data_IF_946466646843
#
_entry.id   IF_946466646843
#
_cell.length_a   1.000
_cell.length_b   1.000
_cell.length_c   1.000
_cell.angle_alpha   90.00
_cell.angle_beta   90.00
_cell.angle_gamma   90.00
#
_symmetry.space_group_name_H-M   'P 1'
#
loop_
_entity.id
_entity.type
_entity.pdbx_description
1 polymer ?
#
# COMPACT_ATOMS: atom_id res chain seq x y z
N UNK A 1 -25.54 -3.29 12.87
CA UNK A 1 -25.20 -4.55 13.28
C UNK A 1 -24.14 -4.95 12.87
N UNK A 2 -23.15 -5.35 13.61
CA UNK A 2 -22.66 -5.56 14.95
C UNK A 2 -21.28 -5.90 15.35
N UNK A 3 -20.56 -5.23 15.82
CA UNK A 3 -19.23 -5.51 15.97
C UNK A 3 -18.66 -7.30 16.15
N UNK A 4 -17.58 -7.28 14.94
CA UNK A 4 -16.75 -8.64 15.78
C UNK A 4 -15.16 -8.16 15.05
N UNK A 5 -14.61 -7.22 16.06
CA UNK A 5 -13.46 -6.96 17.17
C UNK A 5 -13.67 -8.36 18.00
N UNK A 6 -12.84 -9.28 17.69
CA UNK A 6 -12.38 -10.19 18.39
C UNK A 6 -10.81 -9.83 19.64
N UNK A 7 -11.32 -9.76 20.74
CA UNK A 7 -10.43 -9.53 21.54
C UNK A 7 -9.42 -10.31 21.16
N UNK A 8 -7.95 -10.03 21.20
CA UNK A 8 -6.59 -10.22 21.85
C UNK A 8 -6.04 -10.10 22.79
N UNK A 9 -5.64 -10.57 24.09
CA UNK A 9 -5.51 -10.02 24.89
C UNK A 9 -4.03 -9.77 25.42
N UNK A 10 -3.45 -8.93 26.10
CA UNK A 10 -2.62 -8.04 26.24
C UNK A 10 -1.71 -9.30 27.01
N UNK A 11 -0.36 -10.12 26.44
CA UNK A 11 0.57 -10.91 27.13
C UNK A 11 1.44 -9.91 27.34
N UNK A 12 1.89 -9.16 28.26
CA UNK A 12 3.07 -8.69 28.59
C UNK A 12 3.99 -10.01 29.35
N UNK A 13 5.43 -9.50 28.47
CA UNK A 13 6.33 -10.13 29.71
C UNK A 13 7.66 -10.23 28.15
N UNK A 14 8.51 -9.25 28.37
CA UNK A 14 9.28 -8.82 28.83
C UNK A 14 10.93 -10.02 29.06
N UNK A 15 11.67 -8.78 28.88
CA UNK A 15 13.44 -8.98 28.64
C UNK A 15 14.23 -9.54 27.04
N UNK A 16 14.57 -7.88 26.60
CA UNK A 16 15.39 -7.84 27.38
C UNK A 16 16.80 -8.15 26.18
N UNK A 17 17.39 -7.24 25.35
CA UNK A 17 19.01 -6.93 25.52
C UNK A 17 19.62 -5.71 24.80
N UNK A 18 20.02 -4.97 25.25
CA UNK A 18 21.36 -3.85 24.61
C UNK A 18 21.36 -4.17 23.73
N UNK A 19 21.76 -3.04 22.73
CA UNK A 19 22.70 -3.08 21.10
C UNK A 19 22.35 -1.38 21.34
N UNK A 20 23.31 -1.00 22.39
CA UNK A 20 23.85 0.62 22.08
C UNK A 20 24.20 0.89 20.71
N UNK A 21 23.43 1.04 19.64
CA UNK A 21 23.72 1.54 18.56
C UNK A 21 23.48 3.11 18.64
N UNK A 22 24.76 3.64 18.94
CA UNK A 22 25.12 5.15 19.17
C UNK A 22 24.61 5.68 17.94
N UNK A 23 22.97 6.06 17.66
CA UNK A 23 23.18 6.67 16.68
C UNK A 23 22.98 8.34 17.15
N UNK A 24 23.78 8.98 16.77
CA UNK A 24 24.01 10.13 16.59
C UNK A 24 22.23 11.15 16.51
N UNK A 25 22.50 11.59 17.37
CA UNK A 25 21.24 13.05 17.02
C UNK A 25 21.40 13.39 16.04
N UNK A 26 19.92 13.34 15.19
CA UNK A 26 19.52 13.79 13.91
C UNK A 26 19.78 15.05 14.41
N UNK A 27 20.50 16.10 13.38
CA UNK A 27 20.42 17.32 13.47
C UNK A 27 18.80 18.22 12.70
N UNK A 28 18.00 17.97 13.49
CA UNK A 28 16.94 18.85 13.37
C UNK A 28 17.18 19.76 12.02
N UNK A 29 16.28 19.91 10.93
CA UNK A 29 16.21 20.56 9.89
C UNK A 29 16.21 22.13 10.78
N UNK A 30 17.52 23.00 9.79
CA UNK A 30 17.73 24.36 10.09
C UNK A 30 16.60 25.03 10.51
N UNK A 31 16.35 25.05 11.87
CA UNK A 31 15.76 25.95 11.87
C UNK A 31 14.25 25.60 12.86
N UNK A 32 13.83 24.08 12.73
CA UNK A 32 12.94 23.72 13.75
C UNK A 32 13.68 23.26 14.88
N UNK A 33 12.73 23.25 16.00
CA UNK A 33 12.84 22.86 17.48
C UNK A 33 11.90 22.14 18.03
N UNK A 34 12.01 21.07 18.39
CA UNK A 34 11.28 20.01 19.15
C UNK A 34 10.23 21.08 20.38
N UNK A 35 9.16 20.85 20.47
CA UNK A 35 8.42 21.27 21.66
C UNK A 35 8.82 21.09 23.18
N UNK A 36 8.28 22.02 24.21
CA UNK A 36 9.08 21.52 25.40
C UNK A 36 7.69 21.34 26.08
N UNK A 37 6.88 21.09 25.59
CA UNK A 37 5.51 20.13 26.32
C UNK A 37 4.94 19.30 25.27
N UNK A 38 4.74 17.94 25.33
CA UNK A 38 4.19 16.95 24.68
C UNK A 38 2.81 17.52 23.80
N UNK A 39 3.20 17.17 22.38
CA UNK A 39 1.64 17.33 21.71
C UNK A 39 1.18 16.08 21.92
N UNK A 40 -0.07 16.35 21.38
CA UNK A 40 -1.39 15.47 20.14
C UNK A 40 -1.06 15.23 19.00
N UNK A 41 -0.90 13.69 18.21
CA UNK A 41 -1.14 13.72 17.14
C UNK A 41 -2.35 13.04 16.97
N UNK A 42 -2.87 13.52 15.84
CA UNK A 42 -4.19 12.73 14.59
C UNK A 42 -3.85 12.37 13.63
N UNK A 43 -3.58 10.90 13.56
CA UNK A 43 -3.28 10.42 12.34
C UNK A 43 -4.04 9.56 12.01
N UNK A 44 -4.44 10.11 10.45
CA UNK A 44 -5.55 9.56 9.79
C UNK A 44 -4.88 7.77 8.50
N UNK A 45 -5.05 7.39 8.72
CA UNK A 45 -4.87 5.78 7.79
C UNK A 45 -5.80 5.85 6.36
N UNK A 46 -5.16 5.32 5.23
CA UNK A 46 -6.12 6.08 4.36
C UNK A 46 -6.17 4.38 2.98
N UNK A 47 -5.08 3.79 3.79
CA UNK A 47 -4.68 2.50 2.54
C UNK A 47 -4.57 1.54 3.59
N UNK A 48 -5.07 1.41 5.07
CA UNK A 48 -4.97 0.53 5.66
C UNK A 48 -3.57 0.05 6.04
N UNK A 49 -2.48 1.01 5.99
CA UNK A 49 -1.09 0.98 6.36
C UNK A 49 -1.10 0.69 8.59
N UNK A 50 -1.93 0.73 8.86
CA UNK A 50 -1.94 0.92 10.13
C UNK A 50 -1.86 -0.48 11.13
N UNK A 51 -2.43 -1.62 10.11
CA UNK A 51 -2.01 -2.94 10.39
C UNK A 51 -0.47 -2.91 10.26
N UNK A 52 0.26 -2.28 9.38
CA UNK A 52 1.42 -2.35 8.94
C UNK A 52 2.76 -1.32 10.37
N UNK A 53 2.14 -0.52 10.72
CA UNK A 53 2.73 0.27 11.59
C UNK A 53 2.57 1.28 12.87
N UNK A 54 1.37 0.45 13.22
CA UNK A 54 0.67 0.88 14.27
C UNK A 54 1.47 0.43 15.17
N UNK A 55 1.80 -1.17 15.42
CA UNK A 55 3.00 -0.97 16.93
C UNK A 55 4.14 -0.49 16.73
N UNK A 56 4.70 0.22 15.88
CA UNK A 56 6.05 1.08 16.06
C UNK A 56 5.60 2.09 15.95
N UNK A 57 4.25 3.00 15.69
CA UNK A 57 3.70 4.32 16.19
C UNK A 57 3.78 4.33 17.85
N UNK A 58 3.39 3.26 18.43
CA UNK A 58 2.66 3.31 19.80
C UNK A 58 4.51 3.34 20.72
N UNK A 59 5.19 2.30 19.76
CA UNK A 59 6.82 2.32 20.39
C UNK A 59 7.42 3.56 20.19
N UNK A 60 7.12 4.36 19.43
CA UNK A 60 7.59 5.73 19.33
C UNK A 60 7.21 6.53 20.53
N UNK A 61 5.70 6.71 20.85
CA UNK A 61 5.04 7.39 21.93
C UNK A 61 5.03 6.79 22.93
N UNK A 62 5.68 5.35 23.75
CA UNK A 62 6.56 4.96 24.45
C UNK A 62 7.44 5.39 24.75
N UNK A 63 8.18 5.43 24.14
CA UNK A 63 9.94 5.86 23.99
C UNK A 63 10.10 7.09 24.27
N UNK A 64 8.75 8.15 23.72
CA UNK A 64 9.37 9.73 23.61
C UNK A 64 7.99 10.23 24.24
N UNK A 65 7.92 10.18 25.45
CA UNK A 65 6.75 10.84 26.37
C UNK A 65 7.03 12.17 26.38
N UNK A 66 7.80 12.68 26.45
CA UNK A 66 8.06 14.10 26.40
C UNK A 66 7.99 14.58 25.09
N UNK A 67 7.53 14.34 24.23
CA UNK A 67 6.98 14.71 22.78
C UNK A 67 6.05 14.27 22.36
N UNK A 68 5.45 13.34 22.48
CA UNK A 68 4.02 13.14 22.41
C UNK A 68 3.17 12.42 23.61
N UNK A 69 2.28 13.40 23.94
CA UNK A 69 1.54 12.93 24.73
C UNK A 69 0.26 11.97 24.39
N UNK A 70 -0.25 11.72 23.40
CA UNK A 70 -1.25 10.83 22.82
C UNK A 70 -1.55 11.03 21.62
N UNK A 71 -1.72 9.89 21.15
CA UNK A 71 -2.02 9.69 19.36
C UNK A 71 -3.72 8.83 19.21
N UNK A 72 -3.90 9.87 18.26
CA UNK A 72 -5.36 9.55 17.80
C UNK A 72 -5.61 8.68 16.11
N UNK A 73 -5.80 7.60 15.90
CA UNK A 73 -6.14 7.17 14.96
C UNK A 73 -7.42 6.96 14.47
N UNK A 74 -7.40 7.49 13.05
CA UNK A 74 -8.53 7.30 11.79
C UNK A 74 -8.63 6.69 10.94
N UNK A 75 -9.56 6.00 10.43
CA UNK A 75 -9.28 5.15 9.22
C UNK A 75 -10.66 5.76 8.16
N UNK A 76 -10.01 6.18 7.04
CA UNK A 76 -11.43 6.90 5.90
C UNK A 76 -10.86 6.17 4.80
N UNK A 77 -11.81 6.15 3.24
CA UNK A 77 -11.27 5.78 2.36
C UNK A 77 -10.63 6.74 1.34
N UNK A 78 -9.23 6.25 0.81
CA UNK A 78 -8.48 6.83 0.11
C UNK A 78 -9.56 8.33 -0.74
N UNK A 79 -10.63 8.19 -1.65
CA UNK A 79 -10.94 9.22 -2.46
C UNK A 79 -11.82 10.18 -1.44
N UNK A 80 -11.87 10.48 -0.53
CA UNK A 80 -12.56 11.09 0.74
C UNK A 80 -11.71 12.26 0.82
N UNK A 81 -10.27 11.92 1.29
CA UNK A 81 -9.61 12.75 1.86
C UNK A 81 -8.74 14.07 1.16
N UNK A 82 -8.75 13.74 -0.64
CA UNK A 82 -8.39 15.11 -0.93
C UNK A 82 -9.36 16.39 -0.34
N UNK A 83 -10.64 16.29 -0.37
CA UNK A 83 -11.65 16.98 0.09
C UNK A 83 -11.39 17.36 1.03
N UNK A 84 -11.57 16.69 1.97
CA UNK A 84 -11.55 16.65 3.55
C UNK A 84 -10.33 17.89 3.88
N UNK A 85 -9.10 17.36 3.58
CA UNK A 85 -8.26 18.49 3.50
C UNK A 85 -8.14 19.66 3.03
N UNK A 86 -8.78 19.90 1.57
CA UNK A 86 -9.05 21.06 1.42
C UNK A 86 -9.75 22.38 2.38
N UNK A 87 -10.91 21.33 2.73
CA UNK A 87 -12.10 21.96 3.53
C UNK A 87 -11.24 22.56 4.50
N UNK A 88 -10.64 21.53 5.18
CA UNK A 88 -9.78 22.26 6.52
C UNK A 88 -8.26 23.40 6.40
N UNK A 89 -7.84 22.92 4.88
CA UNK A 89 -7.08 24.34 4.51
C UNK A 89 -7.73 25.83 4.22
N UNK A 90 -8.82 25.37 3.83
CA UNK A 90 -9.76 26.62 3.52
C UNK A 90 -9.56 27.70 4.70
N UNK A 91 -10.37 27.02 5.62
CA UNK A 91 -10.63 27.31 7.10
C UNK A 91 -9.59 27.62 8.26
N UNK A 92 -8.49 27.61 7.54
CA UNK A 92 -6.81 27.73 8.41
C UNK A 92 -7.25 26.63 9.31
N UNK A 93 -7.76 25.89 9.34
CA UNK A 93 -7.63 24.65 10.31
C UNK A 93 -6.81 23.23 10.09
N UNK A 94 -5.99 22.83 11.18
CA UNK A 94 -5.56 21.58 10.65
C UNK A 94 -5.91 20.66 11.87
N UNK A 95 -7.02 19.55 11.27
CA UNK A 95 -7.19 18.55 12.31
C UNK A 95 -6.55 17.08 12.12
N UNK A 96 -5.92 17.01 11.05
CA UNK A 96 -5.04 16.16 10.20
C UNK A 96 -3.86 15.93 10.76
N UNK A 97 -2.86 15.72 11.94
CA UNK A 97 -1.70 16.05 11.43
C UNK A 97 -0.49 15.40 10.80
N UNK A 98 -1.17 13.82 10.35
CA UNK A 98 -0.30 12.59 9.73
C UNK A 98 -1.19 11.45 8.74
N UNK A 99 -0.57 11.74 7.80
CA UNK A 99 -1.14 10.94 6.52
C UNK A 99 -0.64 9.71 6.33
N UNK A 100 -1.09 9.05 6.68
CA UNK A 100 -0.65 6.84 5.97
C UNK A 100 -1.35 7.02 4.80
N UNK A 101 -0.76 6.48 3.84
CA UNK A 101 -1.69 6.77 2.50
C UNK A 101 -0.74 5.91 1.52
N UNK A 102 -1.38 5.07 0.46
CA UNK A 102 -0.92 4.48 -0.76
C UNK A 102 -0.32 5.56 -1.84
N UNK A 103 -0.35 5.06 -3.14
CA UNK A 103 -0.02 6.03 -4.10
C UNK A 103 -1.14 6.29 -4.52
N UNK A 104 -2.08 6.58 -4.33
CA UNK A 104 -3.55 6.80 -4.93
C UNK A 104 -3.67 8.39 -4.20
N UNK A 105 -3.94 8.16 -3.05
CA UNK A 105 -4.41 9.57 -2.46
C UNK A 105 -2.77 10.69 -2.03
N UNK A 106 -1.96 9.71 -2.23
CA UNK A 106 -0.35 10.36 -2.28
C UNK A 106 -0.80 11.23 -3.75
N UNK A 107 -0.97 10.64 -5.17
CA UNK A 107 -0.91 11.19 -6.04
C UNK A 107 -2.06 12.42 -6.15
N UNK A 108 -3.59 12.12 -5.77
CA UNK A 108 -4.12 13.13 -5.22
C UNK A 108 -3.59 14.46 -4.69
N UNK A 109 -3.04 14.21 -3.63
CA UNK A 109 -2.70 15.13 -3.27
C UNK A 109 -1.68 15.88 -3.54
N UNK A 110 -1.04 15.31 -4.10
CA UNK A 110 0.18 16.68 -4.89
C UNK A 110 -0.57 17.25 -6.07
N UNK A 111 -1.62 16.67 -7.03
CA UNK A 111 -1.97 17.08 -8.06
C UNK A 111 -2.82 18.09 -7.40
N UNK A 112 -3.41 18.34 -6.23
CA UNK A 112 -4.32 19.33 -4.97
C UNK A 112 -3.63 20.46 -4.41
N UNK A 113 -1.90 19.66 -4.53
CA UNK A 113 -1.11 20.86 -3.53
C UNK A 113 -1.39 20.97 -2.00
N UNK A 114 -1.46 19.48 -1.54
CA UNK A 114 -2.48 19.76 -0.12
C UNK A 114 -1.15 19.18 0.78
N UNK A 115 0.04 18.57 0.51
CA UNK A 115 1.23 18.18 1.38
C UNK A 115 2.15 18.93 1.35
N UNK A 116 2.77 19.06 2.75
CA UNK A 116 4.13 19.76 2.89
C UNK A 116 5.44 19.26 2.15
N UNK A 117 6.07 19.83 1.49
CA UNK A 117 7.17 19.82 0.85
C UNK A 117 8.29 18.98 2.15
N UNK A 118 8.44 17.83 2.24
CA UNK A 118 9.03 17.84 3.25
C UNK A 118 10.85 17.54 2.71
N UNK A 119 10.88 17.42 1.49
CA UNK A 119 12.48 16.94 0.83
C UNK A 119 12.27 17.76 -0.27
N UNK A 120 13.87 18.61 -0.72
CA UNK A 120 14.60 18.65 0.48
C UNK A 120 14.37 20.05 1.50
N UNK A 121 13.64 20.24 1.97
CA UNK A 121 13.24 21.62 2.64
C UNK A 121 13.56 21.04 4.51
N UNK A 122 13.42 19.67 4.68
CA UNK A 122 13.10 19.17 5.58
C UNK A 122 14.46 18.12 6.17
N UNK A 123 15.29 18.36 4.75
CA UNK A 123 15.91 16.76 4.91
C UNK A 123 17.08 16.57 6.08
N UNK A 124 17.04 17.49 6.64
CA UNK A 124 17.94 17.27 7.84
C UNK A 124 16.96 16.72 9.34
N UNK A 125 15.83 16.80 9.10
CA UNK A 125 15.16 16.43 10.32
C UNK A 125 15.18 14.43 9.61
N UNK A 126 15.43 14.09 8.30
CA UNK A 126 15.39 12.49 8.40
C UNK A 126 16.63 12.08 7.89
N UNK A 127 16.65 10.95 7.64
CA UNK A 127 17.68 9.42 7.32
C UNK A 127 18.50 10.19 5.69
N UNK A 128 19.39 9.89 5.61
CA UNK A 128 19.68 9.58 4.16
C UNK A 128 19.03 8.65 3.52
N UNK A 129 17.91 8.98 2.70
CA UNK A 129 16.66 7.95 2.58
C UNK A 129 17.33 6.93 1.64
N UNK A 130 18.30 7.46 0.59
CA UNK A 130 18.89 6.62 -0.69
C UNK A 130 19.80 5.88 0.33
N UNK A 131 20.26 6.24 1.19
CA UNK A 131 21.46 5.29 2.09
C UNK A 131 20.40 3.97 2.67
N UNK A 132 19.08 4.41 3.12
CA UNK A 132 19.02 3.05 3.46
C UNK A 132 17.69 2.35 3.12
N UNK A 133 17.21 2.91 2.50
CA UNK A 133 16.10 2.19 1.12
C UNK A 133 16.54 0.97 0.33
N UNK A 134 15.65 -0.16 0.46
CA UNK A 134 15.76 -0.87 -0.77
C UNK A 134 15.68 0.12 -2.15
N UNK A 135 16.61 -0.63 -3.19
CA UNK A 135 16.52 -0.17 -4.27
C UNK A 135 15.28 0.39 -5.04
N UNK A 136 14.18 -0.64 -5.02
CA UNK A 136 13.07 0.14 -5.56
C UNK A 136 12.01 1.19 -4.83
N UNK A 137 12.37 0.60 -3.55
CA UNK A 137 12.30 1.67 -2.21
C UNK A 137 12.59 3.23 -2.40
N UNK A 138 13.76 3.06 -2.76
CA UNK A 138 14.38 4.38 -3.47
C UNK A 138 12.99 4.77 -4.34
N UNK A 139 13.42 4.00 -5.61
CA UNK A 139 12.49 4.47 -6.62
C UNK A 139 11.18 5.27 -6.25
N UNK A 140 10.31 4.57 -5.25
CA UNK A 140 9.51 4.66 -5.21
C UNK A 140 9.12 6.22 -4.73
N UNK A 141 10.37 5.99 -3.49
CA UNK A 141 10.29 7.85 -2.83
C UNK A 141 10.77 8.93 -3.42
N UNK A 142 10.73 8.56 -5.03
CA UNK A 142 11.12 9.87 -6.58
C UNK A 142 9.88 10.18 -6.51
N UNK A 143 8.52 9.00 -6.87
CA UNK A 143 7.28 9.27 -6.67
C UNK A 143 6.67 10.21 -6.05
N UNK A 144 6.87 10.45 -4.48
CA UNK A 144 6.38 11.40 -3.57
C UNK A 144 6.76 12.86 -3.94
N UNK A 145 8.01 13.38 -4.83
CA UNK A 145 8.02 14.81 -5.42
C UNK A 145 8.49 15.19 -4.35
N UNK A 146 9.28 14.79 -2.98
CA UNK A 146 9.53 15.15 -1.80
C UNK A 146 8.02 15.53 -0.70
N UNK A 147 7.10 15.34 -1.20
CA UNK A 147 5.48 15.31 -0.57
C UNK A 147 5.40 14.59 0.35
N UNK A 148 6.06 13.04 0.34
CA UNK A 148 5.86 12.18 1.41
C UNK A 148 7.56 11.40 1.63
N UNK A 149 7.03 10.62 2.81
CA UNK A 149 7.99 9.52 3.00
C UNK A 149 7.86 8.04 3.11
N UNK A 150 8.05 7.39 2.15
CA UNK A 150 8.17 5.89 2.11
C UNK A 150 7.92 4.78 3.79
N UNK A 151 7.01 4.31 3.82
CA UNK A 151 7.07 4.10 5.19
C UNK A 151 7.33 2.53 4.89
N UNK A 152 6.49 1.98 4.13
CA UNK A 152 6.87 0.04 3.27
C UNK A 152 6.80 0.15 1.62
N UNK A 153 7.13 -1.03 1.52
CA UNK A 153 7.20 -1.48 0.27
C UNK A 153 7.34 -2.72 -0.12
N UNK A 154 6.33 -3.35 -1.48
CA UNK A 154 6.31 -4.30 -1.95
C UNK A 154 6.49 -4.23 -3.35
N UNK A 155 6.68 -5.11 -3.74
CA UNK A 155 7.03 -5.62 -5.83
C UNK A 155 4.88 -5.56 -6.07
N UNK A 156 4.57 -5.78 -5.24
CA UNK A 156 2.92 -5.76 -5.17
C UNK A 156 2.19 -6.94 -6.35
N UNK A 157 2.06 -6.55 -8.18
CA UNK A 157 1.26 -7.54 -8.79
C UNK A 157 1.53 -6.49 -10.20
N UNK A 158 1.09 -7.40 -11.19
CA UNK A 158 -0.52 -7.90 -10.81
C UNK A 158 -0.39 -9.74 -11.13
N UNK A 159 -0.88 -10.07 -9.73
CA UNK A 159 -0.99 -11.37 -9.78
C UNK A 159 -2.68 -11.73 -9.90
N UNK A 160 -2.65 -12.72 -10.27
CA UNK A 160 -4.74 -13.32 -10.17
C UNK A 160 -4.00 -14.67 -8.78
N UNK A 161 -5.79 -14.57 -8.17
CA UNK A 161 -5.98 -16.14 -7.60
C UNK A 161 -6.94 -16.65 -7.73
N UNK A 162 -6.91 -18.18 -7.66
CA UNK A 162 -8.01 -19.22 -8.31
C UNK A 162 -8.36 -19.98 -7.20
N UNK A 163 -9.34 -20.86 -7.22
CA UNK A 163 -9.25 -22.07 -6.45
C UNK A 163 -8.80 -23.46 -7.79
N UNK A 164 -8.36 -23.97 -7.14
CA UNK A 164 -7.66 -24.80 -8.22
C UNK A 164 -8.73 -25.85 -8.07
N UNK A 165 -9.76 -26.53 -7.17
CA UNK A 165 -10.81 -27.11 -7.54
C UNK A 165 -11.62 -27.23 -8.40
N UNK A 166 -12.33 -25.39 -8.78
CA UNK A 166 -12.81 -25.06 -9.67
C UNK A 166 -12.56 -24.80 -10.76
N UNK A 167 -11.30 -24.14 -10.93
CA UNK A 167 -10.01 -23.98 -12.02
C UNK A 167 -9.12 -24.92 -12.20
N UNK A 168 -9.66 -25.84 -13.54
CA UNK A 168 -8.51 -26.95 -13.24
C UNK A 168 -7.46 -26.34 -15.00
N UNK A 169 -7.94 -25.68 -15.82
CA UNK A 169 -7.15 -25.62 -16.54
C UNK A 169 -7.13 -23.63 -16.10
N UNK A 170 -5.37 -23.45 -16.13
CA UNK A 170 -5.48 -21.85 -15.79
C UNK A 170 -4.97 -21.31 -16.70
N UNK A 171 -5.33 -20.46 -17.13
CA UNK A 171 -4.87 -19.05 -18.06
C UNK A 171 -3.54 -19.13 -17.96
N UNK A 172 -2.61 -18.94 -19.02
CA UNK A 172 -1.34 -18.29 -18.68
C UNK A 172 -0.86 -17.31 -19.63
N UNK A 173 -2.14 -16.74 -20.54
CA UNK A 173 -1.76 -15.17 -21.34
C UNK A 173 -2.93 -14.49 -21.01
N UNK A 174 -2.74 -13.38 -21.38
CA UNK A 174 -4.02 -12.73 -21.14
C UNK A 174 -5.27 -13.20 -22.33
N UNK A 175 -4.80 -13.33 -23.59
CA UNK A 175 -6.12 -14.08 -24.08
C UNK A 175 -6.98 -15.17 -24.02
N UNK A 176 -5.92 -16.21 -23.37
CA UNK A 176 -6.60 -17.37 -22.90
C UNK A 176 -7.29 -16.86 -21.32
N UNK A 177 -6.50 -16.10 -20.48
CA UNK A 177 -7.87 -15.45 -19.39
C UNK A 177 -9.07 -14.67 -20.13
N UNK A 178 -8.96 -13.79 -21.49
CA UNK A 178 -10.43 -13.41 -21.48
C UNK A 178 -11.06 -14.54 -22.20
N UNK A 179 -10.29 -15.45 -22.88
CA UNK A 179 -10.96 -16.59 -23.65
C UNK A 179 -11.87 -17.50 -22.25
N UNK A 180 -10.89 -17.46 -21.32
CA UNK A 180 -11.68 -18.06 -19.76
C UNK A 180 -12.62 -17.26 -19.29
N UNK A 181 -12.62 -15.85 -19.20
CA UNK A 181 -13.71 -15.26 -18.72
C UNK A 181 -15.18 -15.26 -19.31
N UNK A 182 -14.75 -15.42 -20.91
CA UNK A 182 -16.09 -15.73 -21.78
C UNK A 182 -16.82 -17.14 -21.69
N UNK A 183 -15.90 -18.44 -21.37
CA UNK A 183 -16.68 -19.45 -20.65
C UNK A 183 -16.90 -19.35 -19.28
N UNK A 184 -16.69 -18.48 -18.37
CA UNK A 184 -16.63 -18.73 -17.01
C UNK A 184 -16.96 -17.02 -17.00
N UNK A 185 -18.62 -16.84 -17.46
CA UNK A 185 -19.35 -15.34 -16.84
C UNK A 185 -19.05 -14.68 -15.80
N UNK A 186 -19.00 -13.70 -15.28
CA UNK A 186 -18.85 -13.21 -13.79
C UNK A 186 -17.97 -14.49 -12.58
N UNK A 187 -17.52 -15.31 -13.09
CA UNK A 187 -16.20 -16.07 -12.50
C UNK A 187 -14.64 -15.96 -12.11
N UNK A 188 -15.02 -14.49 -13.25
CA UNK A 188 -13.42 -13.36 -12.53
C UNK A 188 -13.66 -12.13 -12.22
N UNK A 189 -13.32 -11.71 -11.18
CA UNK A 189 -13.63 -10.05 -10.70
C UNK A 189 -12.28 -9.49 -10.27
N UNK A 190 -12.42 -7.90 -10.37
CA UNK A 190 -11.26 -7.10 -9.51
C UNK A 190 -11.93 -6.02 -8.97
N UNK A 191 -11.51 -5.35 -7.90
CA UNK A 191 -12.04 -4.39 -8.01
C UNK A 191 -11.78 -3.54 -8.50
N UNK A 192 -12.74 -1.80 -8.23
CA UNK A 192 -11.96 -0.39 -8.65
C UNK A 192 -10.71 0.07 -9.02
N UNK A 193 -9.98 0.47 -10.16
CA UNK A 193 -8.47 0.43 -9.63
C UNK A 193 -8.02 1.84 -9.00
N UNK A 194 -8.75 2.83 -8.44
CA UNK A 194 -8.90 3.71 -7.99
C UNK A 194 -9.18 3.44 -6.02
N UNK A 195 -9.43 2.19 -6.02
CA UNK A 195 -9.99 1.95 -4.17
C UNK A 195 -9.40 0.58 -3.75
N UNK A 196 -8.39 0.22 -4.86
CA UNK A 196 -7.34 -1.23 -4.78
C UNK A 196 -6.62 -1.11 -5.31
N UNK A 197 -5.45 -1.62 -4.17
CA UNK A 197 -4.28 -1.86 -4.92
C UNK A 197 -3.95 -3.07 -6.06
N UNK A 198 -4.49 -4.47 -5.74
CA UNK A 198 -4.87 -5.35 -6.46
C UNK A 198 -5.22 -4.46 -8.00
N UNK A 199 -6.66 -3.97 -8.01
CA UNK A 199 -7.52 -3.58 -9.44
C UNK A 199 -6.21 -2.74 -10.14
N UNK A 200 -5.37 -1.65 -9.21
CA UNK A 200 -4.58 -0.47 -9.91
C UNK A 200 -3.58 -1.08 -10.47
N UNK A 201 -2.64 -2.33 -9.77
CA UNK A 201 -1.95 -2.84 -10.07
C UNK A 201 -2.20 -3.99 -11.94
N UNK A 202 -3.15 -4.33 -11.48
CA UNK A 202 -3.77 -4.89 -12.97
C UNK A 202 -3.72 -4.16 -14.16
N UNK A 203 -4.67 -2.78 -14.07
CA UNK A 203 -4.49 -1.84 -14.83
C UNK A 203 -3.40 -1.61 -15.32
N UNK A 204 -1.97 -1.13 -14.59
CA UNK A 204 -0.66 -0.62 -14.43
C UNK A 204 0.12 -1.72 -15.68
N UNK A 205 -0.22 -3.08 -15.18
CA UNK A 205 0.43 -4.15 -15.62
C UNK A 205 -0.11 -4.28 -16.71
N UNK A 206 -1.01 -4.67 -17.56
CA UNK A 206 -1.78 -4.64 -18.58
C UNK A 206 -0.82 -4.63 -19.85
N UNK A 207 -0.50 -3.26 -19.65
CA UNK A 207 0.52 -2.31 -20.91
C UNK A 207 1.63 -2.88 -21.03
N UNK A 208 2.54 -3.61 -20.20
CA UNK A 208 3.46 -4.23 -20.57
C UNK A 208 3.30 -5.43 -20.77
N UNK A 209 2.19 -6.60 -20.13
CA UNK A 209 1.71 -8.30 -20.72
C UNK A 209 1.31 -7.95 -22.34
N UNK A 210 0.51 -6.73 -22.78
CA UNK A 210 -0.33 -6.33 -23.83
C UNK A 210 1.00 -6.21 -24.63
N UNK A 211 2.33 -5.56 -24.39
CA UNK A 211 3.19 -4.65 -25.22
C UNK A 211 2.23 -3.53 -26.13
N UNK A 212 1.65 -2.46 -25.19
CA UNK A 212 1.07 -1.19 -25.29
C UNK A 212 2.52 -0.56 -26.08
N UNK A 213 2.15 0.02 -26.68
CA UNK A 213 3.45 1.28 -27.41
C UNK A 213 3.83 1.94 -26.29
N UNK A 214 3.27 2.59 -24.96
CA UNK A 214 3.82 3.76 -24.38
C UNK A 214 3.14 2.80 -22.63
N UNK A 215 3.68 1.88 -21.69
CA UNK A 215 3.51 1.93 -20.81
C UNK A 215 2.85 3.11 -19.57
N UNK A 216 3.69 3.80 -19.72
CA UNK A 216 3.18 4.99 -18.96
C UNK A 216 2.20 6.11 -19.31
N UNK A 217 2.00 6.21 -20.24
CA UNK A 217 1.11 6.83 -21.20
C UNK A 217 -0.29 6.31 -21.29
N UNK A 218 -1.51 6.23 -20.28
CA UNK A 218 -2.58 6.02 -20.53
C UNK A 218 -3.35 6.44 -21.83
N UNK A 219 -3.25 8.17 -21.77
CA UNK A 219 -4.04 8.55 -22.65
C UNK A 219 -3.66 8.20 -24.36
N UNK A 220 -2.27 8.10 -24.92
CA UNK A 220 -1.91 7.28 -25.98
C UNK A 220 -1.14 6.50 -26.34
N UNK A 221 -0.91 5.65 -24.91
CA UNK A 221 -0.15 4.27 -25.28
C UNK A 221 -1.01 3.23 -25.33
N UNK A 222 -2.09 3.39 -24.51
CA UNK A 222 -2.63 2.06 -23.82
C UNK A 222 -3.80 1.58 -24.78
N UNK A 223 -3.90 1.65 -26.40
CA UNK A 223 -4.63 1.29 -26.91
C UNK A 223 -5.05 -0.10 -26.81
N UNK A 224 -3.97 -0.97 -26.64
CA UNK A 224 -4.48 -2.93 -26.35
C UNK A 224 -5.18 -2.74 -24.94
N UNK A 225 -4.20 -2.28 -24.05
CA UNK A 225 -4.88 -2.47 -22.43
C UNK A 225 -6.21 -1.90 -23.00
N UNK A 226 -6.61 -0.72 -23.03
CA UNK A 226 -8.04 0.00 -23.22
C UNK A 226 -9.56 -1.08 -23.86
N UNK A 227 -8.97 -2.02 -25.11
CA UNK A 227 -9.48 -2.80 -25.45
C UNK A 227 -9.49 -4.25 -25.12
N UNK A 228 -8.32 -4.74 -24.25
CA UNK A 228 -8.81 -5.80 -23.45
C UNK A 228 -9.45 -5.88 -21.78
N UNK A 229 -9.70 -4.50 -21.31
CA UNK A 229 -10.08 -3.98 -20.15
C UNK A 229 -11.75 -4.10 -20.91
N UNK A 230 -12.33 -3.88 -21.71
CA UNK A 230 -13.34 -3.67 -21.94
C UNK A 230 -13.91 -4.62 -22.66
N UNK A 231 -13.42 -5.85 -22.85
CA UNK A 231 -13.69 -6.74 -23.82
C UNK A 231 -13.51 -7.94 -22.80
N UNK A 232 -12.85 -7.88 -21.61
CA UNK A 232 -13.03 -8.38 -20.38
C UNK A 232 -14.33 -7.96 -19.50
N UNK A 233 -14.26 -6.70 -19.26
CA UNK A 233 -15.68 -6.33 -18.59
C UNK A 233 -16.81 -7.09 -19.36
N UNK A 234 -16.83 -7.23 -20.44
CA UNK A 234 -18.33 -7.92 -21.10
C UNK A 234 -18.29 -9.42 -20.31
N UNK A 235 -17.69 -9.81 -19.82
CA UNK A 235 -18.24 -11.22 -19.10
C UNK A 235 -17.73 -10.44 -17.35
N UNK A 236 -17.64 -9.23 -16.84
CA UNK A 236 -17.81 -9.12 -15.35
C UNK A 236 -19.36 -8.42 -15.26
N UNK A 237 -20.08 -8.94 -14.21
CA UNK A 237 -21.48 -8.20 -14.16
C UNK A 237 -21.21 -7.09 -13.30
N UNK A 238 -20.35 -6.21 -12.40
CA UNK A 238 -20.09 -5.15 -12.14
C UNK A 238 -18.50 -5.28 -10.97
N UNK A 239 -17.67 -4.31 -10.88
CA UNK A 239 -16.85 -3.84 -10.27
C UNK A 239 -16.64 -3.62 -8.58
N UNK A 240 -16.21 -4.34 -7.60
CA UNK A 240 -16.57 -3.85 -5.97
C UNK A 240 -15.78 -2.73 -5.99
N UNK A 241 -16.19 -1.92 -4.89
CA UNK A 241 -15.73 -0.93 -4.18
C UNK A 241 -14.11 -1.13 -3.54
N UNK A 242 -13.42 -2.14 -3.49
CA UNK A 242 -12.71 -2.45 -2.65
C UNK A 242 -12.23 -3.64 -2.97
N UNK A 243 -10.85 -3.76 -2.03
CA UNK A 243 -10.28 -5.40 -2.26
C UNK A 243 -10.65 -6.33 -1.26
N UNK A 244 -11.28 -5.59 -0.24
CA UNK A 244 -11.75 -6.78 0.94
C UNK A 244 -12.93 -7.41 0.52
N UNK A 245 -14.22 -6.60 -0.31
CA UNK A 245 -15.04 -6.84 -0.74
C UNK A 245 -14.96 -8.01 -1.35
N UNK A 246 -14.13 -7.67 -2.74
CA UNK A 246 -13.37 -8.92 -3.79
C UNK A 246 -13.04 -10.37 -3.31
N UNK A 247 -12.23 -10.23 -2.41
CA UNK A 247 -11.11 -11.43 -1.31
C UNK A 247 -12.94 -12.26 -0.87
N UNK A 248 -13.69 -11.25 -0.26
CA UNK A 248 -15.11 -12.28 0.34
C UNK A 248 -16.10 -12.98 -0.48
N UNK A 249 -15.77 -12.14 -2.23
CA UNK A 249 -16.84 -13.11 -2.93
C UNK A 249 -15.68 -14.52 -3.91
N UNK A 250 -14.28 -13.61 -3.35
CA UNK A 250 -13.69 -15.30 -3.80
C UNK A 250 -13.78 -16.18 -2.81
N UNK A 251 -13.79 -15.80 -1.47
CA UNK A 251 -13.75 -16.95 -0.31
C UNK A 251 -15.00 -17.82 -0.07
N UNK A 252 -15.92 -16.94 -0.42
CA UNK A 252 -17.64 -18.17 -0.24
C UNK A 252 -17.70 -18.74 -1.41
N UNK A 253 -17.06 -18.60 -2.84
CA UNK A 253 -17.30 -19.14 -3.55
C UNK A 253 -18.20 -19.00 -4.98
N UNK A 254 -18.55 -17.32 -4.35
CA UNK A 254 -19.07 -16.77 -5.51
C UNK A 254 -18.18 -16.47 -6.89
N UNK A 255 -16.88 -16.61 -6.95
CA UNK A 255 -15.93 -15.61 -7.78
C UNK A 255 -15.06 -17.22 -7.67
N UNK A 256 -14.42 -17.49 -8.83
CA UNK A 256 -13.42 -18.68 -8.61
C UNK A 256 -11.95 -18.28 -8.98
N UNK A 257 -12.01 -16.77 -9.59
CA UNK A 257 -10.69 -16.43 -9.55
C UNK A 257 -11.00 -14.74 -9.59
N UNK A 258 -9.86 -14.11 -8.74
CA UNK A 258 -9.57 -12.68 -8.72
C UNK A 258 -8.56 -12.20 -8.70
N UNK A 259 -8.08 -10.95 -9.15
CA UNK A 259 -6.67 -10.12 -9.50
C UNK A 259 -6.17 -9.85 -7.92
N UNK A 260 -5.00 -10.06 -7.80
CA UNK A 260 -4.89 -10.25 -6.31
C UNK A 260 -3.09 -9.43 -6.52
N UNK A 261 -2.61 -9.25 -5.26
CA UNK A 261 -1.27 -8.90 -4.83
C UNK A 261 -0.60 -9.81 -4.01
N UNK A 262 1.10 -10.03 -3.65
CA UNK A 262 1.69 -10.71 -2.80
C UNK A 262 0.91 -10.47 -1.78
N UNK A 263 0.40 -9.24 -0.86
CA UNK A 263 -0.13 -9.39 0.72
C UNK A 263 -1.76 -9.74 0.29
N UNK A 264 -2.04 -9.65 -0.64
CA UNK A 264 -3.76 -9.82 -0.98
C UNK A 264 -3.81 -11.12 -1.21
N UNK A 265 -2.79 -11.84 -1.45
CA UNK A 265 -2.96 -13.20 -1.32
C UNK A 265 -2.39 -14.11 -0.18
N UNK A 266 -1.35 -13.41 0.51
CA UNK A 266 -1.10 -14.20 1.91
C UNK A 266 -2.21 -13.68 2.88
N UNK A 267 -2.67 -12.19 3.58
CA UNK A 267 -3.07 -12.25 4.13
C UNK A 267 -4.36 -12.58 4.39
N UNK A 268 -5.53 -12.72 3.64
CA UNK A 268 -6.92 -12.74 3.48
C UNK A 268 -6.86 -14.76 3.67
N UNK A 269 -6.06 -15.19 3.52
CA UNK A 269 -5.85 -16.31 3.66
C UNK A 269 -5.18 -16.95 5.07
N UNK A 270 -4.29 -16.10 5.55
CA UNK A 270 -4.61 -15.81 7.51
C UNK A 270 -5.43 -15.43 7.74
N UNK A 271 -6.00 -14.25 7.88
CA UNK A 271 -7.10 -14.05 8.22
C UNK A 271 -9.01 -15.13 8.20
N UNK A 272 -8.50 -16.03 7.15
CA UNK A 272 -9.36 -17.57 6.61
C UNK A 272 -10.68 -16.71 5.99
N UNK A 273 -10.54 -15.42 5.25
CA UNK A 273 -12.03 -14.91 4.55
C UNK A 273 -11.63 -15.82 3.03
N UNK A 274 -10.42 -16.10 2.51
CA UNK A 274 -10.30 -16.97 1.77
C UNK A 274 -9.25 -18.22 2.15
N UNK A 275 -9.80 -19.34 1.07
CA UNK A 275 -9.50 -20.45 1.62
C UNK A 275 -7.73 -20.92 1.55
N UNK A 276 -7.08 -21.53 2.26
CA UNK A 276 -5.69 -21.59 2.14
C UNK A 276 -5.44 -22.24 1.04
N UNK A 277 -6.46 -22.92 0.18
CA UNK A 277 -6.16 -24.00 -0.85
C UNK A 277 -5.63 -22.99 -1.95
N UNK A 278 -6.07 -21.46 -2.02
CA UNK A 278 -6.22 -20.75 -2.98
C UNK A 278 -4.72 -20.30 -3.68
N UNK A 279 -4.63 -20.92 -4.98
CA UNK A 279 -3.29 -20.62 -5.56
C UNK A 279 -3.04 -19.37 -6.64
N UNK A 280 -1.99 -18.81 -6.71
CA UNK A 280 -2.22 -18.27 -7.49
C UNK A 280 -0.83 -18.16 -8.79
N UNK A 281 -1.47 -17.69 -9.57
CA UNK A 281 -0.02 -17.53 -11.05
C UNK A 281 -0.05 -15.81 -11.58
N UNK A 282 0.82 -15.55 -12.64
CA UNK A 282 1.05 -14.64 -13.57
C UNK A 282 0.89 -14.95 -14.94
N UNK A 283 0.77 -13.80 -15.80
CA UNK A 283 0.69 -14.24 -17.15
C UNK A 283 1.34 -13.78 -17.76
N UNK A 284 1.42 -14.66 -18.69
CA UNK A 284 3.26 -14.31 -19.72
C UNK A 284 3.35 -13.04 -20.09
N UNK A 285 4.72 -12.07 -19.88
CA UNK A 285 4.82 -10.57 -20.11
C UNK A 285 4.74 -10.20 -18.91
N UNK A 286 4.64 -11.14 -17.86
CA UNK A 286 4.82 -10.19 -16.17
C UNK A 286 5.62 -9.43 -16.10
N UNK A 287 5.52 -8.12 -15.55
CA UNK A 287 6.14 -7.53 -14.77
C UNK A 287 5.63 -6.77 -13.24
N UNK A 288 6.41 -7.12 -12.61
CA UNK A 288 5.69 -6.47 -11.46
C UNK A 288 5.45 -4.79 -11.63
N UNK A 289 4.39 -4.46 -10.74
CA UNK A 289 3.86 -3.02 -10.93
C UNK A 289 4.41 -2.68 -9.36
N UNK A 290 5.46 -2.21 -8.68
CA UNK A 290 5.75 -2.04 -7.46
C UNK A 290 4.67 -0.64 -6.62
N UNK A 291 4.08 -1.10 -5.55
CA UNK A 291 3.31 -0.20 -4.49
C UNK A 291 4.24 -0.13 -3.06
N UNK A 292 3.52 1.24 -2.50
CA UNK A 292 4.37 1.94 -1.67
C UNK A 292 3.31 2.62 -0.74
N UNK A 293 3.55 2.37 0.73
CA UNK A 293 2.56 3.55 1.55
C UNK A 293 3.58 4.39 2.21
N UNK A 294 3.16 5.43 1.84
CA UNK A 294 3.41 6.80 2.59
C UNK A 294 3.20 7.81 3.35
N UNK A 295 4.37 8.27 4.32
CA UNK A 295 4.00 9.22 5.38
C UNK A 295 4.31 10.30 4.69
N UNK A 296 2.53 11.20 4.88
CA UNK A 296 2.53 12.53 4.60
C UNK A 296 1.96 13.40 5.43
N UNK A 297 2.38 15.04 5.45
CA UNK A 297 2.06 16.07 6.34
C UNK A 297 0.96 16.65 5.45
N UNK A 298 -0.09 17.34 5.87
CA UNK A 298 -0.89 18.25 5.61
C UNK A 298 -0.55 19.61 5.57
N UNK A 299 -0.73 20.59 4.82
CA UNK A 299 -0.34 21.39 4.33
C UNK A 299 -0.95 22.74 6.05
N UNK A 300 -0.42 23.24 6.73
CA UNK A 300 -0.86 24.27 7.80
C UNK A 300 -0.42 24.09 8.99
N UNK A 301 0.25 22.50 8.95
CA UNK A 301 1.15 22.52 10.30
C UNK A 301 1.96 23.19 10.94
N UNK A 302 1.67 23.11 12.45
CA UNK A 302 2.53 23.82 12.98
C UNK A 302 4.17 23.30 13.22
N UNK A 303 5.26 23.91 13.25
CA UNK A 303 6.72 23.94 13.38
C UNK A 303 6.53 22.84 14.20
N UNK A 304 5.96 22.80 15.56
CA UNK A 304 6.50 21.91 17.20
C UNK A 304 5.84 20.78 16.32
N UNK A 305 4.49 20.96 15.82
CA UNK A 305 4.20 18.99 15.60
C UNK A 305 5.15 18.72 14.51
N UNK A 306 5.22 19.44 13.22
CA UNK A 306 6.52 19.28 12.40
C UNK A 306 7.67 18.83 12.63
N UNK A 307 8.20 19.15 13.67
CA UNK A 307 9.60 18.68 14.20
C UNK A 307 9.38 17.60 14.56
N UNK A 308 8.30 16.98 15.87
CA UNK A 308 7.83 15.70 16.05
C UNK A 308 8.01 15.14 14.97
N UNK A 309 6.50 15.22 13.91
CA UNK A 309 6.68 13.82 13.03
C UNK A 309 7.92 13.81 12.24
N UNK A 310 8.86 14.65 12.11
CA UNK A 310 10.40 14.03 11.40
C UNK A 310 11.16 13.24 12.40
N UNK A 311 10.92 13.70 13.73
CA UNK A 311 11.21 12.49 14.54
C UNK A 311 10.74 11.34 14.33
N UNK A 312 9.48 11.23 14.71
CA UNK A 312 8.73 9.93 14.51
C UNK A 312 8.75 9.26 12.91
N UNK A 313 9.12 9.95 11.53
CA UNK A 313 9.64 9.20 10.44
C UNK A 313 10.65 8.61 10.66
N UNK A 314 11.60 9.36 11.03
CA UNK A 314 13.15 8.80 11.20
C UNK A 314 12.99 7.63 12.07
N UNK A 315 12.43 7.20 13.01
CA UNK A 315 12.14 6.76 14.20
C UNK A 315 11.55 5.19 13.33
N UNK A 316 10.12 5.53 12.73
CA UNK A 316 9.60 4.77 11.77
C UNK A 316 10.51 4.13 10.71
N UNK A 317 11.26 4.73 10.36
CA UNK A 317 12.16 4.18 9.35
C UNK A 317 13.29 3.37 9.80
N UNK A 318 13.69 3.13 10.79
CA UNK A 318 14.77 2.28 11.52
C UNK A 318 14.41 0.71 11.47
N UNK A 319 15.32 -0.41 11.40
CA UNK A 319 15.47 -1.81 11.13
C UNK A 319 14.35 -2.17 11.79
N UNK A 320 14.43 -1.97 12.94
CA UNK A 320 13.37 -2.85 14.14
C UNK A 320 12.35 -2.59 14.03
N UNK A 321 11.72 -1.06 13.57
CA UNK A 321 10.47 -0.64 13.78
C UNK A 321 9.81 -1.36 12.29
N UNK A 322 10.47 -1.10 10.77
CA UNK A 322 10.58 -1.62 9.67
C UNK A 322 10.16 -3.10 10.13
N UNK A 323 10.77 -3.49 10.80
CA UNK A 323 10.23 -5.24 11.20
C UNK A 323 8.32 -5.23 11.68
N UNK A 324 8.13 -4.83 11.96
CA UNK A 324 6.92 -4.76 11.94
C UNK A 324 6.35 -4.70 10.92
N UNK A 325 6.16 -4.00 10.00
CA UNK A 325 5.43 -4.29 8.32
C UNK A 325 5.57 -5.51 7.63
N UNK A 326 6.25 -6.36 8.00
CA UNK A 326 5.65 -7.85 8.04
C UNK A 326 4.27 -8.56 8.00
N UNK A 327 4.25 -8.10 9.10
CA UNK A 327 2.65 -7.99 9.69
C UNK A 327 1.81 -9.87 9.29
N UNK A 328 1.23 -9.90 9.45
CA UNK A 328 0.55 -10.99 8.66
C UNK A 328 0.45 -11.24 7.08
N UNK A 329 1.46 -10.94 6.37
CA UNK A 329 1.55 -10.80 4.77
C UNK A 329 0.59 -9.32 4.09
N UNK A 330 0.48 -8.59 4.78
CA UNK A 330 -0.54 -8.08 4.22
C UNK A 330 0.26 -6.63 3.15
N UNK A 331 1.04 -6.88 3.58
CA UNK A 331 1.57 -5.86 2.56
C UNK A 331 3.33 -6.66 2.15
N UNK A 332 3.30 -7.58 1.99
CA UNK A 332 4.29 -8.63 1.51
C UNK A 332 5.39 -8.14 0.84
N UNK A 333 6.64 -8.37 1.02
CA UNK A 333 7.46 -8.29 2.36
C UNK A 333 7.24 -6.85 3.17
N UNK A 334 6.78 -6.14 2.90
CA UNK A 334 6.51 -5.02 3.61
C UNK A 334 7.78 -4.51 3.97
N UNK A 335 8.78 -4.13 4.35
CA UNK A 335 9.81 -3.24 4.95
C UNK A 335 10.11 -2.62 3.63
N UNK A 336 10.57 -1.12 3.98
CA UNK A 336 11.06 -0.84 2.79
C UNK A 336 12.84 -0.28 2.90
N UNK A 337 13.10 -0.39 4.28
CA UNK A 337 14.70 -0.74 4.78
C UNK A 337 15.50 -1.68 4.70
N UNK A 338 16.61 -1.52 4.15
CA UNK A 338 17.48 -2.58 4.03
C UNK A 338 17.83 -3.26 5.41
N UNK A 339 18.80 -4.81 5.17
CA UNK A 339 18.66 -4.99 6.55
C UNK A 339 17.95 -5.70 7.18
N UNK A 340 16.73 -5.69 7.39
CA UNK A 340 15.29 -6.29 7.64
C UNK A 340 15.04 -7.38 7.34
N UNK A 341 14.77 -8.05 8.15
CA UNK A 341 14.96 -9.69 8.07
C UNK A 341 13.64 -10.51 8.53
N UNK A 342 12.50 -11.57 8.37
CA UNK A 342 11.65 -11.74 9.09
C UNK A 342 12.15 -12.03 10.30
N UNK A 343 13.26 -12.96 10.52
CA UNK A 343 14.01 -13.11 12.08
C UNK A 343 13.61 -11.69 13.29
N UNK A 344 13.55 -10.80 12.67
CA UNK A 344 13.29 -9.56 13.10
C UNK A 344 12.29 -9.41 13.50
N UNK A 345 11.02 -9.58 12.93
CA UNK A 345 9.11 -9.52 13.20
C UNK A 345 9.02 -10.23 14.26
N UNK A 346 7.80 -9.51 14.70
CA UNK A 346 7.19 -10.35 15.73
C UNK A 346 7.08 -11.93 15.88
N UNK A 347 6.69 -12.50 16.76
CA UNK A 347 6.61 -14.30 16.34
C UNK A 347 5.61 -14.82 15.87
N UNK A 348 4.11 -13.74 15.77
CA UNK A 348 3.39 -14.03 15.04
C UNK A 348 3.22 -14.11 13.65
N UNK A 349 3.83 -12.73 12.76
CA UNK A 349 4.04 -12.77 11.96
C UNK A 349 5.10 -13.57 11.50
N UNK A 350 6.21 -14.50 11.52
CA UNK A 350 7.08 -15.59 11.00
C UNK A 350 6.28 -16.34 11.40
N UNK A 351 5.26 -16.82 12.11
CA UNK A 351 4.12 -17.82 12.36
C UNK A 351 3.39 -18.16 10.87
N UNK A 352 2.66 -16.74 10.80
CA UNK A 352 1.83 -16.22 9.56
C UNK A 352 2.53 -16.34 8.54
N UNK A 353 3.77 -16.23 8.39
CA UNK A 353 4.17 -16.28 6.53
C UNK A 353 4.83 -17.56 6.87
N UNK A 354 5.32 -18.30 7.51
CA UNK A 354 5.75 -20.07 7.59
C UNK A 354 4.61 -20.60 7.03
N UNK A 355 3.12 -20.10 7.89
CA UNK A 355 2.16 -21.23 6.96
C UNK A 355 1.58 -20.55 5.82
N UNK A 356 1.25 -19.82 5.31
CA UNK A 356 0.77 -19.14 4.57
C UNK A 356 1.49 -18.53 3.92
N UNK A 357 2.86 -18.31 3.90
CA UNK A 357 4.05 -17.38 2.90
C UNK A 357 4.48 -18.39 1.31
N UNK A 358 4.55 -18.11 0.36
CA UNK A 358 4.83 -18.73 -0.54
C UNK A 358 6.19 -18.83 -0.84
N UNK A 359 6.57 -20.26 -1.15
CA UNK A 359 8.21 -20.25 -1.36
C UNK A 359 8.41 -19.62 -2.81
N UNK A 360 7.76 -20.00 -3.86
CA UNK A 360 7.99 -19.07 -5.27
C UNK A 360 7.72 -17.60 -5.36
N UNK A 361 7.40 -16.64 -3.95
CA UNK A 361 7.44 -15.32 -3.99
C UNK A 361 9.20 -15.02 -4.38
N UNK A 362 9.97 -15.62 -3.73
CA UNK A 362 11.25 -15.04 -3.61
C UNK A 362 12.38 -15.20 -5.41
N UNK A 363 11.48 -15.90 -6.05
CA UNK A 363 12.01 -16.50 -7.02
C UNK A 363 11.53 -15.88 -7.83
N UNK A 364 10.36 -15.57 -7.76
CA UNK A 364 9.76 -14.41 -9.17
C UNK A 364 9.84 -12.99 -8.86
N UNK A 365 9.84 -12.46 -7.14
CA UNK A 365 10.79 -11.60 -7.36
C UNK A 365 11.95 -10.81 -7.68
N UNK A 366 12.67 -11.93 -8.01
CA UNK A 366 14.19 -12.13 -8.20
C UNK A 366 14.12 -12.35 -9.62
N UNK A 367 13.48 -12.74 -10.04
CA UNK A 367 13.04 -13.12 -12.14
C UNK A 367 12.54 -12.28 -12.64
N UNK A 368 11.67 -11.32 -11.73
CA UNK A 368 10.83 -10.46 -12.81
C UNK A 368 11.15 -9.14 -12.68
N UNK A 369 10.84 -8.68 -14.19
CA UNK A 369 11.37 -6.67 -13.82
C UNK A 369 10.32 -6.41 -12.66
N UNK A 370 10.88 -5.10 -11.95
CA UNK A 370 9.79 -4.32 -10.87
C UNK A 370 9.58 -3.33 -12.17
N UNK A 371 8.56 -2.68 -12.37
CA UNK A 371 8.22 -1.36 -13.05
C UNK A 371 7.94 -0.34 -11.73
N UNK A 372 7.95 0.70 -11.43
CA UNK A 372 7.47 2.00 -10.89
C UNK A 372 5.89 1.87 -11.57
N UNK A 373 4.82 2.49 -10.44
CA UNK A 373 3.56 2.91 -11.36
C UNK A 373 3.71 3.68 -11.98
N UNK A 374 2.54 4.48 -12.57
CA UNK A 374 2.21 5.72 -13.11
C UNK A 374 3.07 6.99 -12.32
N UNK A 375 3.54 7.88 -13.12
CA UNK A 375 3.51 9.12 -11.76
C UNK A 375 2.18 9.86 -11.24
N UNK A 376 2.10 10.23 -10.59
CA UNK A 376 0.60 10.96 -9.83
C UNK A 376 -0.24 11.86 -10.63
N UNK A 377 -0.17 12.04 -11.67
CA UNK A 377 -0.80 12.42 -12.38
C UNK A 377 -1.30 12.11 -13.32
N UNK A 378 -0.26 11.12 -13.61
CA UNK A 378 -0.99 10.67 -14.68
C UNK A 378 -1.76 9.09 -14.15
N UNK A 379 -1.73 8.94 -13.07
CA UNK A 379 -2.50 7.94 -12.07
C UNK A 379 -3.47 8.63 -12.03
N UNK A 380 -3.81 9.70 -11.85
CA UNK A 380 -5.79 10.18 -11.84
C UNK A 380 -6.14 10.15 -13.11
N UNK A 381 -5.61 10.40 -14.57
CA UNK A 381 -5.67 10.66 -15.67
C UNK A 381 -6.27 8.76 -15.86
N UNK A 382 -5.28 8.00 -15.63
CA UNK A 382 -5.96 7.00 -16.02
C UNK A 382 -6.76 6.12 -15.09
N UNK A 383 -7.50 6.53 -13.91
CA UNK A 383 -7.93 6.11 -13.40
C UNK A 383 -9.85 6.57 -13.73
N UNK A 384 -9.50 7.97 -13.72
CA UNK A 384 -10.72 8.85 -14.71
C UNK A 384 -10.77 7.60 -16.09
N UNK A 385 -10.03 7.46 -16.70
CA UNK A 385 -10.14 6.78 -18.37
C UNK A 385 -11.12 5.25 -17.89
N UNK A 386 -10.55 5.05 -16.77
CA UNK A 386 -11.10 3.08 -16.15
C UNK A 386 -12.62 3.41 -16.24
N UNK A 387 -12.87 4.64 -14.89
CA UNK A 387 -14.28 4.79 -14.73
C UNK A 387 -15.09 4.76 -15.92
N UNK A 388 -14.54 6.10 -17.29
CA UNK A 388 -15.70 6.61 -18.42
C UNK A 388 -15.56 5.11 -19.01
N UNK A 389 -14.35 4.68 -19.46
CA UNK A 389 -14.63 3.54 -20.78
C UNK A 389 -14.90 1.65 -20.67
N UNK A 390 -14.60 1.52 -18.76
CA UNK A 390 -14.90 0.22 -18.54
C UNK A 390 -15.31 0.35 -17.03
N UNK A 391 -15.53 0.78 -15.98
CA UNK A 391 -16.31 0.38 -15.27
C UNK A 391 -17.52 1.89 -14.37
N UNK A 392 -17.39 2.72 -15.52
CA UNK A 392 -18.56 4.10 -15.02
C UNK A 392 -19.70 3.34 -14.71
N UNK A 393 -20.02 2.58 -15.89
CA UNK A 393 -21.60 1.90 -15.77
C UNK A 393 -22.10 0.75 -15.06
N UNK A 394 -20.62 0.43 -14.56
CA UNK A 394 -21.09 -0.90 -13.70
C UNK A 394 -20.88 -0.86 -12.53
N UNK A 395 -21.73 -0.04 -11.69
CA UNK A 395 -22.12 0.33 -9.97
C UNK A 395 -23.10 -0.64 -9.98
N UNK A 396 -22.49 -0.99 -8.90
CA UNK A 396 -23.55 -1.93 -7.59
C UNK A 396 -24.34 -1.02 -6.89
#
# INVERSE_FOLDING_TARGET
MTDLITRRGLGVLGAGMAGAGFFNRATLAQGLSLPKQPVALNIIDVAGNLALTQPALEAYRAAKPNLVSRMTYTKAPAPELPAELKAQQAANRVDIDLVLTGTDALSAGIDQNLWVELLPAQAGGLPKLQDIYLEPAARMQGLARGQGVVVTYYPSGPLLSYMPARVRNVPKTAEELLEWSKQNKNKLIYARPANSGPGRTFMMGLPYILKDANPKDPVKGWDKTWAYLKALGENIEYYPSGTTPTMKEFGDGTRDMVVTTTGWDINPRVLGIVPKEAAIFSLAGFSWVADAHYMCVPKGLGEEKLAVILDLMSFMLQPAQQAYAYDEGYFYPGPAVKGVTLAMAPKASQDALKEFGRPEYDAMIAGSPVELPLDPDVMVQAFRLWDEQVGGSKRR
#
